data_IF_265692654609
#
_entry.id   IF_265692654609
#
_cell.length_a   1.000
_cell.length_b   1.000
_cell.length_c   1.000
_cell.angle_alpha   90.00
_cell.angle_beta   90.00
_cell.angle_gamma   90.00
#
_symmetry.space_group_name_H-M   'P 1'
#
loop_
_entity.id
_entity.type
_entity.pdbx_description
1 polymer ?
#
# COMPACT_ATOMS: atom_id res chain seq x y z
N UNK A 1 -22.10 41.39 -36.30
CA UNK A 1 -21.26 40.16 -36.32
C UNK A 1 -20.77 39.84 -35.37
N UNK A 2 -21.33 38.90 -34.72
CA UNK A 2 -20.90 38.10 -33.30
C UNK A 2 -19.99 36.99 -33.59
N UNK A 3 -18.75 37.49 -33.41
CA UNK A 3 -17.55 36.84 -33.12
C UNK A 3 -18.03 35.43 -32.65
N UNK A 4 -18.39 34.33 -32.79
CA UNK A 4 -18.17 33.24 -32.05
C UNK A 4 -16.92 32.94 -31.96
N UNK A 5 -16.15 33.36 -30.75
CA UNK A 5 -15.20 32.80 -29.80
C UNK A 5 -15.49 31.61 -29.39
N UNK A 6 -14.83 30.62 -29.22
CA UNK A 6 -15.24 28.91 -28.59
C UNK A 6 -15.05 29.52 -27.25
N UNK A 7 -15.83 29.63 -25.77
CA UNK A 7 -15.83 29.45 -24.26
C UNK A 7 -15.39 28.54 -24.32
N UNK A 8 -13.54 27.94 -24.80
CA UNK A 8 -13.09 26.63 -24.90
C UNK A 8 -11.47 26.82 -24.18
N UNK A 9 -11.28 28.26 -24.02
CA UNK A 9 -10.23 28.61 -23.19
C UNK A 9 -10.03 28.79 -21.76
N UNK A 10 -10.85 27.95 -20.89
CA UNK A 10 -10.46 28.52 -19.14
C UNK A 10 -9.27 27.00 -19.24
N UNK A 11 -8.30 27.74 -18.21
CA UNK A 11 -6.71 27.14 -18.57
C UNK A 11 -6.38 26.11 -17.95
N UNK A 12 -5.82 25.21 -18.86
CA UNK A 12 -5.12 24.32 -18.68
C UNK A 12 -3.72 24.11 -17.68
N UNK A 13 -4.03 24.99 -16.77
CA UNK A 13 -3.32 25.17 -15.29
C UNK A 13 -3.97 24.98 -13.88
N UNK A 14 -5.04 24.85 -13.52
CA UNK A 14 -5.56 24.81 -12.66
C UNK A 14 -6.59 23.20 -12.33
N UNK A 15 -5.93 22.55 -12.87
CA UNK A 15 -6.06 21.13 -12.59
C UNK A 15 -4.98 20.18 -11.68
N UNK A 16 -3.78 20.89 -12.25
CA UNK A 16 -2.22 20.23 -11.42
C UNK A 16 -2.21 20.37 -10.00
N UNK A 17 -3.42 20.85 -8.88
CA UNK A 17 -2.91 20.75 -7.70
C UNK A 17 -3.53 19.48 -7.44
N UNK A 18 -4.54 18.70 -8.05
CA UNK A 18 -5.44 17.48 -7.41
C UNK A 18 -4.72 16.47 -7.08
N UNK A 19 -3.45 16.31 -7.44
CA UNK A 19 -2.35 15.38 -7.84
C UNK A 19 -1.52 15.06 -6.89
N UNK A 20 -1.22 15.91 -5.62
CA UNK A 20 -0.41 15.64 -4.31
C UNK A 20 -0.53 14.57 -4.03
N UNK A 21 0.42 13.27 -4.51
CA UNK A 21 0.46 11.47 -4.20
C UNK A 21 0.43 12.00 -2.93
N UNK A 22 0.74 12.73 -1.76
CA UNK A 22 0.95 12.42 -0.83
C UNK A 22 -0.71 11.74 0.53
N UNK A 23 -0.25 10.63 1.13
CA UNK A 23 -1.26 9.99 1.88
C UNK A 23 -1.92 11.00 2.60
N UNK A 24 -3.24 11.22 2.90
CA UNK A 24 -3.68 11.97 3.93
C UNK A 24 -3.32 11.26 5.14
N UNK A 25 -3.16 12.54 6.38
CA UNK A 25 -3.13 12.07 7.49
C UNK A 25 -4.29 10.99 8.25
N UNK A 26 -4.99 10.71 8.03
CA UNK A 26 -5.97 9.47 8.78
C UNK A 26 -5.46 8.48 7.84
N UNK A 27 -4.99 8.26 6.69
CA UNK A 27 -5.00 7.01 5.66
C UNK A 27 -3.50 6.67 6.86
N UNK A 28 -2.16 7.64 6.76
CA UNK A 28 -1.37 7.29 7.72
C UNK A 28 -1.37 6.90 9.22
N UNK A 29 -2.33 7.17 9.85
CA UNK A 29 -3.05 6.65 11.03
C UNK A 29 -3.70 5.69 11.04
N UNK A 30 -4.45 5.18 10.02
CA UNK A 30 -4.85 3.81 9.74
C UNK A 30 -3.52 3.10 9.85
N UNK A 31 -2.97 2.78 8.50
CA UNK A 31 -1.55 2.41 8.54
C UNK A 31 -0.66 2.18 10.13
N UNK A 32 -0.97 3.20 10.60
CA UNK A 32 0.07 2.80 11.71
C UNK A 32 -0.69 2.18 13.08
N UNK A 33 -2.14 2.27 13.12
CA UNK A 33 -2.72 1.24 13.67
C UNK A 33 -2.76 0.04 13.08
N UNK A 34 -3.11 -0.30 12.05
CA UNK A 34 -2.99 -1.94 11.80
C UNK A 34 -1.47 -2.78 11.56
N UNK A 35 -0.32 -1.67 11.51
CA UNK A 35 0.94 -2.10 11.62
C UNK A 35 0.68 -3.11 13.15
N UNK A 36 0.89 -1.64 14.34
CA UNK A 36 0.75 -2.35 15.56
C UNK A 36 0.17 -3.48 16.01
N UNK A 37 -1.57 -3.45 15.60
CA UNK A 37 -2.05 -4.82 15.63
C UNK A 37 -1.86 -5.76 15.06
N UNK A 38 -0.96 -5.83 13.49
CA UNK A 38 -0.66 -6.78 12.91
C UNK A 38 1.24 -7.40 13.38
N UNK A 39 1.81 -6.49 14.32
CA UNK A 39 2.60 -7.29 15.07
C UNK A 39 2.81 -7.46 16.23
N UNK A 40 1.59 -6.95 17.10
CA UNK A 40 1.41 -7.48 18.25
C UNK A 40 0.59 -8.74 18.55
N UNK A 41 -0.18 -8.92 17.67
CA UNK A 41 -1.58 -10.32 17.20
C UNK A 41 -1.21 -10.94 15.84
N UNK A 42 -0.80 -10.85 15.05
CA UNK A 42 -0.85 -11.43 13.56
C UNK A 42 0.68 -12.25 13.64
N UNK A 43 1.41 -11.33 13.63
CA UNK A 43 3.36 -11.72 13.72
C UNK A 43 3.33 -12.75 14.95
N UNK A 44 3.30 -12.83 15.84
CA UNK A 44 3.38 -14.13 16.63
C UNK A 44 2.52 -15.56 16.53
N UNK A 45 1.61 -15.23 15.85
CA UNK A 45 0.80 -16.56 15.07
C UNK A 45 2.12 -17.11 13.93
N UNK A 46 1.97 -16.12 13.19
CA UNK A 46 2.84 -16.60 11.74
C UNK A 46 3.95 -17.21 12.12
N UNK A 47 5.16 -16.65 13.22
CA UNK A 47 6.23 -17.42 14.03
C UNK A 47 5.83 -18.75 14.61
N UNK A 48 4.53 -19.01 15.50
CA UNK A 48 4.77 -20.24 15.99
C UNK A 48 4.39 -21.58 15.46
N UNK A 49 3.62 -20.76 14.26
CA UNK A 49 2.42 -21.80 13.71
C UNK A 49 2.86 -22.06 12.01
N UNK A 50 3.63 -21.03 11.67
CA UNK A 50 3.91 -20.92 9.96
C UNK A 50 5.36 -20.95 9.60
N UNK A 51 6.19 -20.00 10.04
CA UNK A 51 7.43 -19.76 9.53
C UNK A 51 8.45 -21.29 9.56
N UNK A 52 8.24 -22.06 10.88
CA UNK A 52 8.45 -23.34 10.94
C UNK A 52 8.47 -23.88 9.06
N UNK A 53 7.83 -24.03 8.09
CA UNK A 53 8.20 -24.76 6.96
C UNK A 53 8.19 -23.35 5.63
N UNK A 54 7.13 -22.10 6.09
CA UNK A 54 6.88 -21.04 5.27
C UNK A 54 7.58 -19.64 5.63
N UNK A 55 9.36 -20.02 6.07
CA UNK A 55 10.09 -18.49 6.07
C UNK A 55 11.16 -18.77 5.13
N UNK A 56 12.00 -17.95 4.70
CA UNK A 56 13.19 -17.58 4.71
C UNK A 56 14.13 -18.54 4.97
N UNK A 57 13.78 -19.03 6.45
CA UNK A 57 15.23 -19.94 7.18
C UNK A 57 14.52 -20.89 7.16
N UNK A 58 13.28 -21.64 6.71
CA UNK A 58 13.46 -22.82 6.22
C UNK A 58 13.87 -23.53 5.39
N UNK A 59 14.27 -24.72 5.63
CA UNK A 59 15.05 -26.11 4.44
C UNK A 59 14.76 -27.28 4.31
N UNK A 60 13.91 -27.43 3.32
CA UNK A 60 13.45 -27.23 2.18
C UNK A 60 12.40 -25.55 2.80
N UNK A 61 11.90 -24.58 2.15
CA UNK A 61 11.16 -23.98 2.20
C UNK A 61 9.90 -24.79 1.56
N UNK A 62 9.03 -25.36 2.07
CA UNK A 62 7.61 -25.72 1.50
C UNK A 62 6.78 -25.01 0.39
N UNK A 63 6.77 -25.65 -0.44
CA UNK A 63 5.30 -25.12 -1.34
C UNK A 63 6.13 -23.65 -1.95
N UNK A 64 7.61 -23.22 -1.95
CA UNK A 64 7.99 -22.25 -2.84
C UNK A 64 7.51 -20.93 -1.61
N UNK A 65 6.90 -20.92 -1.01
CA UNK A 65 6.22 -19.74 0.24
C UNK A 65 6.64 -19.43 1.03
N UNK A 66 6.88 -17.98 1.16
CA UNK A 66 7.60 -16.85 2.26
C UNK A 66 7.01 -15.90 2.81
N UNK A 67 6.38 -16.27 4.05
CA UNK A 67 5.37 -15.42 4.97
C UNK A 67 6.26 -14.78 5.48
N UNK A 68 7.61 -14.31 5.50
CA UNK A 68 8.26 -13.36 6.18
C UNK A 68 8.85 -11.91 5.14
N UNK A 69 8.14 -12.57 4.03
CA UNK A 69 8.63 -11.14 3.16
C UNK A 69 7.60 -10.71 2.40
N UNK A 70 8.56 -9.54 2.29
CA UNK A 70 7.08 -8.41 0.89
C UNK A 70 6.74 -8.80 -0.23
N UNK A 71 7.75 -9.83 -1.01
CA UNK A 71 6.91 -9.87 -1.87
C UNK A 71 6.39 -11.39 -2.08
N UNK A 72 5.98 -12.15 -1.11
CA UNK A 72 5.09 -12.90 -0.63
C UNK A 72 5.31 -14.04 -1.42
N UNK A 73 5.56 -14.34 -2.69
CA UNK A 73 5.46 -14.97 -3.61
C UNK A 73 6.44 -14.93 -5.43
#
# INVERSE_FOLDING_TARGET
>A
MRLLVPLTLVPLTLTALAWSGSPSPLHAQQAAIGNRYFESHVRPLLIRRCYQCHSSKSDPVEGGLRLDSRSGW
#
